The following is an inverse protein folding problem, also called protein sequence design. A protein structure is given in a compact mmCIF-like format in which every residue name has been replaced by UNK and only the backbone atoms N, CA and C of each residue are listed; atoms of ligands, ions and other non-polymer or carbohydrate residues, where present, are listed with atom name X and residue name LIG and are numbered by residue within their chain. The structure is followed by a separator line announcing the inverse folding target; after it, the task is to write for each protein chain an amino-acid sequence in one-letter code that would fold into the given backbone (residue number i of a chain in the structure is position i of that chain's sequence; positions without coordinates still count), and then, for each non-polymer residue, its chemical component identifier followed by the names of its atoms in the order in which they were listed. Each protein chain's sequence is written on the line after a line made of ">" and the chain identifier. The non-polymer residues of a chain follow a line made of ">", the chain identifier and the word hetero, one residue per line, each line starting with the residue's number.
data_IF_571248097879
#
_entry.id   IF_571248097879
#
_cell.length_a   1.000
_cell.length_b   1.000
_cell.length_c   1.000
_cell.angle_alpha   90.00
_cell.angle_beta   90.00
_cell.angle_gamma   90.00
#
_symmetry.space_group_name_H-M   'P 1'
#
loop_
_entity.id
_entity.type
_entity.pdbx_description
1 polymer ?
#
# COMPACT_ATOMS: atom_id res chain seq x y z
N UNK A 1 84.58 5.76 51.43
CA UNK A 1 85.91 5.65 50.21
C UNK A 1 86.80 6.27 50.27
N UNK A 2 87.06 7.07 51.42
CA UNK A 2 88.55 8.19 51.18
C UNK A 2 89.73 7.78 51.85
N UNK A 3 89.95 6.68 52.89
CA UNK A 3 90.87 6.00 53.69
C UNK A 3 91.61 4.91 52.96
N UNK A 4 91.30 4.88 51.36
CA UNK A 4 92.14 3.97 50.78
C UNK A 4 93.43 4.95 49.89
N UNK A 5 93.10 6.19 49.69
CA UNK A 5 93.88 7.16 48.79
C UNK A 5 94.46 7.64 49.64
N UNK A 6 94.56 7.57 51.09
CA UNK A 6 96.11 8.14 52.02
C UNK A 6 96.79 7.09 52.08
N UNK A 7 96.63 5.93 52.08
CA UNK A 7 97.32 4.84 52.19
C UNK A 7 98.67 4.65 50.93
N UNK A 8 97.53 4.94 49.35
CA UNK A 8 98.24 4.97 48.24
C UNK A 8 99.18 5.93 47.98
N UNK A 9 98.95 7.24 49.27
CA UNK A 9 100.27 8.72 48.81
C UNK A 9 101.33 8.01 49.22
N UNK A 10 101.39 7.35 50.55
CA UNK A 10 102.24 7.18 51.51
C UNK A 10 103.67 6.18 51.25
N UNK A 11 103.29 5.54 50.24
CA UNK A 11 103.92 4.45 49.45
C UNK A 11 104.63 4.74 48.31
N UNK A 12 104.81 6.46 48.36
CA UNK A 12 105.82 6.30 46.97
C UNK A 12 106.78 7.12 47.93
N UNK A 13 108.12 6.42 48.69
CA UNK A 13 109.73 6.84 48.83
C UNK A 13 110.23 6.86 47.69
N UNK A 14 109.90 8.33 47.67
CA UNK A 14 111.30 8.83 46.22
C UNK A 14 112.16 9.83 47.44
N UNK A 15 113.38 8.90 47.16
CA UNK A 15 114.46 9.96 47.68
C UNK A 15 114.82 10.30 48.93
N UNK A 16 116.43 9.36 49.40
CA UNK A 16 116.88 9.64 50.25
C UNK A 16 118.42 8.65 50.89
N UNK A 17 119.34 8.58 49.62
CA UNK A 17 120.50 7.93 49.77
C UNK A 17 121.45 6.85 51.12
N UNK A 18 122.25 5.95 50.44
CA UNK A 18 122.70 5.23 50.85
C UNK A 18 124.20 4.90 50.26
N UNK A 19 124.98 6.17 49.98
CA UNK A 19 126.33 5.84 49.83
C UNK A 19 127.11 5.15 49.40
N UNK A 20 128.00 4.13 48.89
CA UNK A 20 128.99 3.92 48.03
C UNK A 20 129.29 3.08 47.30
N UNK A 21 129.76 3.12 45.70
CA UNK A 21 130.39 2.05 45.23
C UNK A 21 130.16 2.91 43.49
N UNK A 22 131.52 3.02 43.12
CA UNK A 22 131.60 3.27 42.11
C UNK A 22 132.09 2.33 41.06
N UNK A 23 131.89 2.68 39.84
CA UNK A 23 132.54 2.27 38.30
C UNK A 23 132.05 1.22 37.70
N UNK A 24 131.40 0.79 36.92
CA UNK A 24 131.06 0.08 35.79
C UNK A 24 130.19 0.97 34.63
N UNK A 25 130.60 1.93 33.43
CA UNK A 25 129.82 2.38 32.84
C UNK A 25 129.01 1.35 32.16
N UNK A 26 127.58 1.68 32.91
CA UNK A 26 126.45 1.15 31.75
C UNK A 26 125.58 2.05 31.10
N UNK A 27 125.23 1.52 30.22
CA UNK A 27 124.28 2.93 29.46
C UNK A 27 123.38 3.64 30.10
N UNK A 28 123.76 4.99 29.87
CA UNK A 28 122.85 5.54 30.09
C UNK A 28 121.61 5.79 28.94
N UNK A 29 120.64 5.15 29.33
CA UNK A 29 119.32 5.05 28.13
C UNK A 29 118.67 5.82 27.72
N UNK A 30 118.96 6.83 26.70
CA UNK A 30 118.61 8.13 26.91
C UNK A 30 116.90 8.20 26.69
N UNK A 31 116.69 6.88 26.04
CA UNK A 31 115.34 6.75 25.54
C UNK A 31 114.81 6.05 27.26
N UNK A 32 114.97 6.43 27.94
CA UNK A 32 114.47 5.85 29.53
C UNK A 32 113.44 7.70 29.31
N UNK A 33 111.62 7.01 29.33
CA UNK A 33 111.13 8.07 29.60
C UNK A 33 110.04 8.20 27.92
N UNK A 34 110.79 7.35 27.24
CA UNK A 34 109.81 7.30 25.87
C UNK A 34 109.00 6.71 25.31
N UNK A 35 108.82 5.37 26.58
CA UNK A 35 107.89 4.80 26.46
C UNK A 35 107.02 5.41 27.63
N UNK A 36 106.99 5.73 28.41
CA UNK A 36 106.06 6.47 29.10
C UNK A 36 105.29 7.35 28.58
N UNK A 37 106.12 8.52 27.82
CA UNK A 37 105.76 9.65 26.82
C UNK A 37 105.00 8.50 26.09
N UNK A 38 105.23 7.59 24.68
CA UNK A 38 104.27 6.79 24.17
C UNK A 38 103.32 6.13 24.41
N UNK A 39 102.79 5.81 25.78
CA UNK A 39 102.07 5.48 26.45
C UNK A 39 101.28 6.58 26.94
N UNK A 40 101.64 7.16 27.48
CA UNK A 40 100.52 8.70 27.91
C UNK A 40 100.11 9.22 26.34
N UNK A 41 100.87 9.16 25.54
CA UNK A 41 100.37 9.61 23.94
C UNK A 41 99.27 8.60 23.29
N UNK A 42 99.26 7.42 23.54
CA UNK A 42 98.86 6.42 22.68
C UNK A 42 97.33 6.07 23.89
N UNK A 43 97.34 6.95 25.13
CA UNK A 43 95.95 6.40 25.77
C UNK A 43 95.27 7.87 25.48
N UNK A 44 96.10 9.36 25.27
CA UNK A 44 95.43 10.94 25.29
C UNK A 44 94.83 10.92 23.59
N UNK A 45 95.29 9.63 22.55
CA UNK A 45 94.97 9.03 21.23
C UNK A 45 94.02 8.23 21.35
N UNK A 46 93.35 7.45 21.98
CA UNK A 46 92.76 6.56 22.18
C UNK A 46 91.51 7.31 22.75
N UNK A 47 91.71 8.03 23.86
CA UNK A 47 90.40 8.58 24.11
C UNK A 47 89.93 10.44 23.69
N UNK A 48 90.75 10.51 23.01
CA UNK A 48 90.48 11.47 21.95
C UNK A 48 89.92 11.06 20.69
N UNK A 49 89.84 9.69 20.09
CA UNK A 49 89.06 9.10 19.34
C UNK A 49 87.64 8.52 19.95
N UNK A 50 87.41 8.41 21.37
CA UNK A 50 86.34 7.54 21.95
C UNK A 50 85.41 9.21 22.01
N UNK A 51 86.03 10.50 22.46
CA UNK A 51 85.53 11.49 22.45
C UNK A 51 84.76 12.17 21.05
N UNK A 52 85.38 11.84 19.78
CA UNK A 52 85.03 12.19 18.50
C UNK A 52 83.75 11.38 18.89
N UNK A 53 83.89 10.02 18.52
CA UNK A 53 83.01 9.53 18.04
C UNK A 53 82.16 9.50 19.29
N UNK A 54 81.68 10.14 20.37
CA UNK A 54 80.94 10.22 21.70
C UNK A 54 80.26 11.72 21.10
N UNK A 55 80.72 12.78 21.22
CA UNK A 55 80.55 13.83 20.00
C UNK A 55 79.71 13.73 18.59
N UNK A 56 80.01 12.73 17.86
CA UNK A 56 79.28 12.68 16.26
C UNK A 56 78.41 11.71 16.88
N UNK A 57 78.25 10.76 17.97
CA UNK A 57 76.54 9.49 18.30
C UNK A 57 75.85 11.09 18.67
N UNK A 58 76.59 11.87 19.78
CA UNK A 58 75.61 12.56 20.72
C UNK A 58 74.53 13.35 19.27
N UNK A 59 75.60 14.13 18.91
CA UNK A 59 75.00 14.60 17.42
C UNK A 59 74.32 14.01 16.72
N UNK A 60 74.07 13.00 16.31
CA UNK A 60 72.85 12.28 16.04
C UNK A 60 71.52 11.71 16.56
N UNK A 61 72.21 11.72 17.88
CA UNK A 61 71.30 11.73 18.54
C UNK A 61 69.77 13.12 18.70
N UNK A 62 71.06 13.99 18.65
CA UNK A 62 70.28 15.29 19.11
C UNK A 62 69.18 15.48 17.38
N UNK A 63 69.99 15.41 16.30
CA UNK A 63 68.75 15.23 15.28
C UNK A 63 67.57 14.46 14.78
N UNK A 64 67.59 13.04 15.39
CA UNK A 64 66.53 12.40 15.81
C UNK A 64 66.09 12.78 16.83
N UNK A 65 66.05 13.42 17.93
CA UNK A 65 65.10 13.95 18.53
C UNK A 65 64.56 15.39 17.80
N UNK A 66 65.39 16.20 17.27
CA UNK A 66 64.71 16.91 16.59
C UNK A 66 63.62 17.06 15.54
N UNK A 67 63.93 15.79 14.53
CA UNK A 67 62.91 15.24 13.77
C UNK A 67 61.41 14.51 13.98
N UNK A 68 61.65 13.88 15.57
CA UNK A 68 60.82 13.10 16.05
C UNK A 68 60.34 14.24 16.82
N UNK A 69 60.42 15.59 17.46
CA UNK A 69 59.70 16.64 18.16
C UNK A 69 59.18 17.13 16.99
N UNK A 70 59.79 17.46 15.82
CA UNK A 70 59.09 18.23 15.09
C UNK A 70 57.83 17.83 14.58
N UNK A 71 57.95 16.10 14.06
CA UNK A 71 56.83 15.32 13.88
C UNK A 71 55.77 15.23 14.90
N UNK A 72 55.85 15.07 16.25
CA UNK A 72 54.93 15.06 17.18
C UNK A 72 54.16 16.67 17.34
N UNK A 73 54.97 18.02 16.99
CA UNK A 73 54.56 18.96 17.27
C UNK A 73 53.65 19.10 15.98
N UNK A 74 54.00 18.56 14.80
CA UNK A 74 53.19 18.76 13.83
C UNK A 74 51.56 17.85 13.88
N UNK A 75 51.91 16.42 14.21
CA UNK A 75 50.97 15.70 14.78
C UNK A 75 49.77 15.99 16.11
N UNK A 76 50.29 16.90 16.68
CA UNK A 76 49.69 17.76 18.17
C UNK A 76 49.04 18.99 17.69
N UNK A 77 49.49 19.48 16.40
CA UNK A 77 48.75 20.69 15.67
C UNK A 77 47.84 20.35 14.75
N UNK A 78 47.67 18.86 13.96
CA UNK A 78 47.02 18.39 12.95
C UNK A 78 45.75 17.60 13.96
N UNK A 79 45.87 17.28 15.19
CA UNK A 79 44.89 16.87 16.27
C UNK A 79 44.14 17.85 16.75
N UNK A 80 45.07 19.13 17.09
CA UNK A 80 44.10 20.47 17.55
C UNK A 80 42.80 20.43 16.44
N UNK A 81 43.59 21.24 15.53
CA UNK A 81 42.81 20.95 13.97
C UNK A 81 41.41 20.22 13.76
N UNK A 82 41.93 18.92 14.08
CA UNK A 82 40.60 18.06 13.33
C UNK A 82 39.66 17.98 14.66
N UNK A 83 40.21 18.12 16.01
CA UNK A 83 39.07 18.67 17.54
C UNK A 83 38.59 19.68 17.17
N UNK A 84 39.39 20.31 16.64
CA UNK A 84 38.35 22.15 16.12
C UNK A 84 37.09 21.85 15.53
N UNK A 85 37.40 21.01 14.50
CA UNK A 85 36.44 20.82 13.40
C UNK A 85 35.17 19.72 13.90
N UNK A 86 35.75 18.90 14.40
CA UNK A 86 34.67 18.08 15.30
C UNK A 86 33.72 18.39 16.26
N UNK A 87 34.46 19.49 17.20
CA UNK A 87 33.79 20.35 18.05
C UNK A 87 33.08 21.70 17.53
N UNK A 88 33.28 22.17 16.58
CA UNK A 88 32.07 23.40 15.68
C UNK A 88 31.61 22.74 14.60
N UNK A 89 31.52 21.58 13.69
CA UNK A 89 30.62 21.20 13.25
C UNK A 89 29.77 20.79 13.95
N UNK A 90 28.30 21.52 13.19
CA UNK A 90 27.30 20.34 13.84
C UNK A 90 26.78 19.35 12.59
N UNK A 91 28.23 18.62 13.00
CA UNK A 91 27.21 17.46 12.14
C UNK A 91 26.64 16.45 12.71
N UNK A 92 26.44 16.14 14.47
CA UNK A 92 25.62 15.76 15.18
C UNK A 92 24.32 16.43 14.86
N UNK A 93 23.96 17.58 14.75
CA UNK A 93 22.77 18.21 14.44
C UNK A 93 22.01 18.17 13.38
N UNK A 94 23.20 18.30 11.96
CA UNK A 94 22.86 17.72 10.77
C UNK A 94 22.18 16.36 10.33
N UNK A 95 22.79 15.45 10.88
CA UNK A 95 22.64 14.25 10.99
C UNK A 95 21.26 13.66 11.78
N UNK A 96 20.78 14.28 12.59
CA UNK A 96 19.87 14.41 13.18
C UNK A 96 18.59 15.21 12.24
N UNK A 97 18.99 16.21 12.02
CA UNK A 97 18.20 17.19 11.19
C UNK A 97 17.69 16.14 9.71
N UNK A 98 18.72 15.45 9.11
CA UNK A 98 18.39 14.70 8.12
C UNK A 98 17.56 13.28 8.60
N UNK A 99 17.75 12.84 10.21
CA UNK A 99 16.97 11.72 10.24
C UNK A 99 15.57 12.14 10.44
N UNK A 100 15.06 13.00 11.08
CA UNK A 100 13.71 13.70 11.36
C UNK A 100 13.18 14.32 9.67
N UNK A 101 13.71 14.72 9.16
CA UNK A 101 13.24 14.66 7.88
C UNK A 101 13.08 13.23 6.92
N UNK A 102 13.87 12.14 6.88
CA UNK A 102 13.62 10.84 6.74
C UNK A 102 12.26 10.70 7.19
N UNK A 103 12.49 10.45 8.57
CA UNK A 103 11.19 10.55 9.54
C UNK A 103 10.02 10.81 9.04
N UNK A 104 9.62 11.92 8.56
CA UNK A 104 8.45 12.58 8.71
C UNK A 104 8.39 12.40 6.97
N UNK A 105 8.98 12.07 6.44
CA UNK A 105 9.11 11.42 4.87
C UNK A 105 8.40 10.10 4.92
N UNK A 106 8.94 9.35 5.82
CA UNK A 106 8.06 7.77 6.18
C UNK A 106 6.78 8.21 6.38
N UNK A 107 6.22 8.97 7.81
CA UNK A 107 4.85 9.29 7.81
C UNK A 107 4.29 9.99 6.98
N UNK A 108 4.64 11.11 5.94
CA UNK A 108 4.07 11.65 4.72
C UNK A 108 4.07 10.73 4.12
N UNK A 109 4.46 9.64 3.81
CA UNK A 109 4.04 8.05 2.39
C UNK A 109 3.30 7.04 3.02
N UNK A 110 3.49 6.76 4.50
CA UNK A 110 2.58 5.90 5.15
C UNK A 110 0.81 6.98 5.58
N UNK A 111 0.77 7.81 5.42
CA UNK A 111 -0.10 8.73 5.39
C UNK A 111 -0.93 8.95 3.65
N UNK A 112 -0.21 8.88 2.90
CA UNK A 112 0.16 8.91 1.48
C UNK A 112 -0.99 7.08 1.10
N UNK A 113 -0.24 6.47 1.51
CA UNK A 113 -0.63 5.10 1.24
C UNK A 113 -1.95 4.71 2.16
N UNK A 114 -2.08 5.10 3.25
CA UNK A 114 -3.37 4.96 3.63
C UNK A 114 -5.04 5.99 2.93
N UNK A 115 -4.48 7.13 2.40
CA UNK A 115 -5.07 7.43 1.82
C UNK A 115 -5.59 6.78 0.25
N UNK A 116 -4.47 6.71 -0.10
CA UNK A 116 -4.30 5.56 -1.17
C UNK A 116 -5.60 4.79 -1.69
N UNK A 117 -5.33 3.77 -0.13
CA UNK A 117 -6.09 2.69 -0.15
C UNK A 117 -7.86 3.07 0.05
N UNK A 118 -8.02 4.51 0.77
CA UNK A 118 -9.16 4.46 0.84
C UNK A 118 -9.84 5.04 -0.25
N UNK A 119 -8.91 5.93 -1.24
CA UNK A 119 -9.62 5.78 -2.92
C UNK A 119 -9.32 4.97 -3.42
N UNK A 120 -9.08 3.97 -3.22
CA UNK A 120 -9.65 2.49 -3.97
C UNK A 120 -10.80 2.13 -3.41
N UNK A 121 -11.25 1.85 -2.39
CA UNK A 121 -11.84 1.57 -1.21
C UNK A 121 -13.93 2.71 -2.04
N UNK A 122 -13.17 3.89 -1.89
CA UNK A 122 -14.20 5.04 -2.55
C UNK A 122 -14.73 4.57 -4.14
N UNK A 123 -13.85 4.52 -5.46
CA UNK A 123 -13.67 3.67 -6.48
C UNK A 123 -14.74 2.86 -6.82
N UNK A 124 -14.11 1.47 -5.64
CA UNK A 124 -14.81 0.35 -5.90
C UNK A 124 -16.38 0.55 -5.29
N UNK A 125 -16.89 1.14 -4.60
CA UNK A 125 -18.35 1.66 -3.63
C UNK A 125 -18.63 2.70 -4.76
N UNK A 126 -18.19 3.35 -6.05
CA UNK A 126 -18.76 4.05 -7.06
C UNK A 126 -19.16 3.27 -7.92
N UNK A 127 -18.54 2.41 -8.20
CA UNK A 127 -18.59 1.10 -9.18
C UNK A 127 -19.57 0.31 -8.93
N UNK A 128 -19.99 -0.23 -7.70
CA UNK A 128 -21.07 -1.11 -7.16
C UNK A 128 -21.97 -0.30 -6.71
N UNK A 129 -22.34 0.72 -6.84
CA UNK A 129 -23.54 2.00 -6.58
C UNK A 129 -23.85 2.13 -8.04
N UNK A 130 -22.87 2.29 -8.76
CA UNK A 130 -23.17 2.47 -10.86
C UNK A 130 -24.04 1.27 -11.23
N UNK A 131 -23.71 -0.05 -10.90
CA UNK A 131 -23.90 -1.27 -11.07
C UNK A 131 -25.25 -1.40 -10.69
N UNK A 132 -25.74 -1.05 -9.45
CA UNK A 132 -26.66 -1.25 -8.53
C UNK A 132 -28.05 -0.30 -9.29
N UNK A 133 -27.43 0.76 -9.93
CA UNK A 133 -28.49 1.74 -10.01
C UNK A 133 -28.64 1.38 -11.43
N UNK A 134 -27.90 0.77 -12.00
CA UNK A 134 -28.18 0.66 -13.64
C UNK A 134 -28.81 -0.90 -13.53
N UNK A 135 -29.03 -1.36 -12.58
CA UNK A 135 -29.51 -3.09 -12.46
C UNK A 135 -30.89 -2.67 -12.25
N UNK A 136 -31.24 -1.51 -11.15
CA UNK A 136 -32.48 -0.29 -10.57
C UNK A 136 -33.40 0.29 -11.86
N UNK A 137 -32.73 0.66 -12.84
CA UNK A 137 -32.63 1.14 -13.78
C UNK A 137 -33.57 0.49 -14.71
N UNK A 138 -32.99 -0.76 -15.06
CA UNK A 138 -33.53 -1.88 -16.35
C UNK A 138 -34.83 -2.40 -15.05
N UNK A 139 -34.83 -3.19 -13.72
CA UNK A 139 -35.95 -3.40 -13.28
C UNK A 139 -37.04 -2.41 -13.59
N UNK A 140 -36.87 -0.78 -13.34
CA UNK A 140 -38.14 -0.23 -13.44
C UNK A 140 -38.59 -0.38 -14.77
N UNK A 141 -37.83 -0.67 -15.53
CA UNK A 141 -38.05 0.11 -16.99
C UNK A 141 -38.63 -1.51 -17.57
N UNK A 142 -38.13 -2.08 -17.10
CA UNK A 142 -39.18 -3.90 -17.23
C UNK A 142 -40.86 -3.90 -16.56
N UNK A 143 -40.69 -3.38 -15.43
CA UNK A 143 -41.80 -3.32 -14.67
C UNK A 143 -42.87 -2.66 -15.59
N UNK A 144 -42.53 -1.21 -15.83
CA UNK A 144 -43.23 -0.44 -16.80
C UNK A 144 -43.75 -1.03 -18.51
N UNK A 145 -42.65 -1.77 -18.82
CA UNK A 145 -43.44 -2.35 -20.07
C UNK A 145 -43.87 -3.71 -19.68
N UNK A 146 -43.98 -4.11 -18.51
CA UNK A 146 -45.24 -5.16 -18.47
C UNK A 146 -46.33 -4.27 -18.40
N UNK A 147 -46.25 -3.61 -17.16
CA UNK A 147 -47.17 -2.74 -17.12
C UNK A 147 -48.22 -2.08 -18.18
N UNK A 148 -47.53 -1.40 -19.42
CA UNK A 148 -47.97 -1.27 -20.39
C UNK A 148 -48.65 -2.34 -21.60
N UNK A 149 -48.05 -3.06 -21.37
CA UNK A 149 -48.28 -4.66 -22.33
C UNK A 149 -49.57 -5.00 -21.19
N UNK A 150 -49.84 -5.29 -20.12
CA UNK A 150 -51.06 -5.83 -19.32
C UNK A 150 -52.21 -4.87 -19.92
N UNK A 151 -51.98 -3.15 -20.19
CA UNK A 151 -52.89 -2.57 -19.97
C UNK A 151 -53.36 -2.62 -21.98
N UNK A 152 -51.93 -3.11 -22.71
CA UNK A 152 -52.44 -3.42 -24.48
C UNK A 152 -53.65 -4.12 -24.42
N UNK A 153 -52.80 -5.70 -23.37
CA UNK A 153 -53.59 -6.77 -23.56
C UNK A 153 -55.10 -6.59 -22.73
N UNK A 154 -55.68 -6.14 -21.79
CA UNK A 154 -56.52 -5.63 -21.12
C UNK A 154 -57.38 -4.75 -22.41
N UNK A 155 -57.14 -4.15 -23.01
CA UNK A 155 -57.90 -3.00 -23.99
C UNK A 155 -57.92 -4.03 -25.56
N UNK A 156 -57.22 -4.81 -25.50
CA UNK A 156 -57.49 -5.78 -26.87
C UNK A 156 -58.80 -6.64 -25.98
N UNK A 157 -58.40 -7.25 -24.91
CA UNK A 157 -59.68 -8.46 -24.75
C UNK A 157 -61.07 -7.65 -24.37
N UNK A 158 -61.28 -6.12 -23.40
CA UNK A 158 -62.31 -5.70 -23.51
C UNK A 158 -62.56 -5.77 -25.35
N UNK A 159 -62.09 -4.83 -26.11
CA UNK A 159 -62.71 -4.68 -27.88
C UNK A 159 -63.25 -5.89 -27.86
N UNK A 160 -61.88 -6.92 -28.16
CA UNK A 160 -62.45 -8.54 -28.47
C UNK A 160 -64.09 -8.83 -27.73
N UNK A 161 -64.26 -8.32 -26.46
CA UNK A 161 -65.53 -8.90 -25.88
C UNK A 161 -66.56 -8.44 -26.58
N UNK A 162 -66.54 -6.79 -26.51
CA UNK A 162 -67.36 -5.77 -27.00
C UNK A 162 -68.05 -6.48 -28.66
N UNK A 163 -66.92 -6.53 -29.56
CA UNK A 163 -66.90 -7.18 -30.95
C UNK A 163 -67.89 -8.09 -30.65
N UNK A 164 -67.78 -9.26 -29.77
CA UNK A 164 -68.31 -10.82 -29.63
C UNK A 164 -69.95 -10.45 -29.22
N UNK A 165 -70.20 -9.80 -28.42
CA UNK A 165 -71.36 -9.28 -27.80
C UNK A 165 -71.90 -8.75 -29.00
N UNK A 166 -71.38 -7.73 -29.56
CA UNK A 166 -72.46 -6.84 -30.82
C UNK A 166 -72.51 -8.20 -31.96
N UNK A 167 -71.69 -9.31 -32.21
CA UNK A 167 -72.24 -10.39 -33.31
C UNK A 167 -72.95 -11.16 -32.58
N UNK A 168 -73.20 -11.42 -31.33
CA UNK A 168 -73.78 -11.83 -30.79
C UNK A 168 -75.31 -11.57 -30.58
N UNK A 169 -75.35 -10.31 -30.05
CA UNK A 169 -76.70 -9.43 -30.10
C UNK A 169 -77.21 -9.23 -31.38
N UNK A 170 -76.29 -9.22 -32.78
CA UNK A 170 -77.15 -9.11 -34.00
C UNK A 170 -77.54 -10.25 -34.50
N UNK A 171 -76.24 -11.48 -34.09
CA UNK A 171 -77.00 -12.66 -34.54
C UNK A 171 -78.61 -13.07 -34.30
N UNK A 172 -78.64 -12.56 -33.10
CA UNK A 172 -80.04 -12.65 -31.88
C UNK A 172 -81.01 -12.37 -32.58
N UNK A 173 -80.88 -10.96 -33.26
CA UNK A 173 -81.85 -9.78 -33.52
C UNK A 173 -82.29 -10.20 -34.91
N UNK A 174 -81.53 -10.80 -36.04
CA UNK A 174 -81.36 -11.35 -37.19
C UNK A 174 -82.08 -12.50 -37.06
N UNK A 175 -82.48 -13.67 -36.17
CA UNK A 175 -82.92 -14.76 -35.96
C UNK A 175 -84.01 -14.00 -35.77
N UNK A 176 -83.97 -13.08 -34.99
CA UNK A 176 -85.60 -12.71 -34.11
C UNK A 176 -86.44 -12.20 -34.97
N UNK A 177 -85.54 -11.37 -36.23
CA UNK A 177 -86.19 -10.78 -37.38
C UNK A 177 -86.84 -11.79 -38.41
N UNK A 178 -86.14 -12.72 -38.47
CA UNK A 178 -86.69 -13.39 -39.79
C UNK A 178 -87.66 -14.19 -39.40
N UNK A 179 -87.85 -15.32 -37.68
CA UNK A 179 -88.81 -15.56 -37.27
C UNK A 179 -89.83 -14.71 -37.22
N UNK A 180 -90.13 -13.13 -37.04
CA UNK A 180 -91.04 -12.40 -37.01
C UNK A 180 -91.38 -12.31 -38.69
N UNK A 181 -90.63 -11.95 -39.61
CA UNK A 181 -90.69 -12.33 -40.74
C UNK A 181 -91.88 -13.56 -41.50
N UNK A 182 -91.50 -14.60 -40.72
CA UNK A 182 -91.98 -15.93 -41.10
C UNK A 182 -93.75 -15.82 -40.42
N UNK A 183 -93.34 -15.25 -39.57
CA UNK A 183 -94.86 -15.63 -38.68
C UNK A 183 -95.52 -14.22 -39.52
N UNK A 184 -95.04 -12.74 -39.60
CA UNK A 184 -95.97 -12.03 -41.00
C UNK A 184 -96.56 -12.38 -41.88
N UNK A 185 -95.51 -13.48 -42.86
CA UNK A 185 -96.21 -13.96 -43.77
C UNK A 185 -97.26 -15.04 -43.55
N UNK A 186 -97.11 -15.98 -42.82
CA UNK A 186 -97.50 -17.12 -42.59
C UNK A 186 -99.35 -16.56 -42.30
N UNK A 187 -99.24 -15.35 -41.42
CA UNK A 187 -100.03 -14.36 -41.21
C UNK A 187 -100.64 -13.88 -42.04
N UNK A 188 -100.32 -13.30 -43.17
CA UNK A 188 -101.03 -12.55 -44.07
C UNK A 188 -101.35 -13.98 -45.48
N UNK A 189 -100.71 -14.95 -45.37
CA UNK A 189 -101.39 -16.34 -45.98
C UNK A 189 -102.42 -16.50 -44.92
N UNK A 190 -102.52 -16.57 -44.20
CA UNK A 190 -104.14 -16.55 -43.35
C UNK A 190 -104.57 -15.95 -43.68
N UNK A 191 -104.89 -14.26 -43.91
CA UNK A 191 -105.53 -13.54 -44.16
C UNK A 191 -106.27 -13.60 -45.51
N UNK A 192 -105.46 -14.02 -46.46
CA UNK A 192 -105.25 -14.42 -47.79
C UNK A 192 -107.00 -15.27 -47.71
N UNK A 193 -106.27 -16.53 -47.65
CA UNK A 193 -106.97 -17.72 -46.97
C UNK A 193 -108.14 -17.34 -46.19
N UNK A 194 -109.00 -16.40 -45.46
CA UNK A 194 -109.61 -15.81 -44.96
C UNK A 194 -110.61 -15.18 -45.62
N UNK A 195 -110.08 -14.34 -46.40
CA UNK A 195 -110.95 -13.44 -48.10
C UNK A 195 -111.01 -14.13 -48.97
N UNK A 196 -110.43 -15.21 -49.16
CA UNK A 196 -111.08 -15.88 -50.39
C UNK A 196 -111.84 -17.34 -49.79
N UNK A 197 -111.90 -17.79 -48.48
CA UNK A 197 -112.69 -18.99 -48.15
C UNK A 197 -113.82 -18.56 -46.85
N UNK A 198 -113.73 -17.50 -46.28
CA UNK A 198 -114.64 -16.91 -45.45
C UNK A 198 -114.28 -17.49 -44.00
N UNK A 199 -113.56 -18.23 -43.86
CA UNK A 199 -112.95 -19.32 -42.44
C UNK A 199 -111.74 -18.91 -42.38
N UNK A 200 -111.85 -18.86 -41.23
CA UNK A 200 -110.41 -18.55 -40.32
C UNK A 200 -109.30 -20.24 -40.16
N UNK A 201 -108.67 -20.35 -40.45
CA UNK A 201 -108.29 -21.53 -39.99
C UNK A 201 -107.27 -22.06 -38.60
N UNK A 202 -108.02 -23.03 -37.98
CA UNK A 202 -107.83 -23.44 -36.89
C UNK A 202 -106.37 -23.98 -36.78
N UNK A 203 -105.77 -22.96 -35.84
CA UNK A 203 -104.53 -23.50 -35.65
C UNK A 203 -104.14 -24.75 -34.36
N UNK A 204 -104.08 -26.07 -34.97
CA UNK A 204 -103.84 -26.76 -34.04
C UNK A 204 -102.29 -26.66 -33.09
N UNK A 205 -102.82 -25.97 -31.68
CA UNK A 205 -101.91 -25.97 -30.65
C UNK A 205 -101.34 -27.68 -30.75
N UNK A 206 -99.77 -27.47 -30.99
CA UNK A 206 -99.29 -29.08 -30.83
C UNK A 206 -98.82 -28.42 -29.46
N UNK A 207 -99.49 -29.09 -28.56
CA UNK A 207 -98.89 -29.12 -26.78
C UNK A 207 -97.75 -29.30 -26.65
N UNK A 208 -96.53 -29.24 -27.45
CA UNK A 208 -94.60 -29.41 -26.77
C UNK A 208 -93.93 -28.47 -26.89
N UNK A 209 -94.39 -27.10 -26.62
CA UNK A 209 -93.57 -26.00 -26.49
C UNK A 209 -94.15 -25.78 -25.30
N UNK A 210 -93.38 -25.61 -23.73
CA UNK A 210 -93.34 -25.92 -22.36
C UNK A 210 -94.05 -24.35 -22.69
N UNK A 211 -95.08 -23.44 -22.05
CA UNK A 211 -96.31 -22.62 -21.77
C UNK A 211 -94.89 -21.66 -20.62
N UNK A 212 -94.98 -20.83 -20.45
CA UNK A 212 -94.11 -19.63 -19.88
C UNK A 212 -94.54 -19.44 -18.69
N UNK A 213 -95.39 -20.50 -17.88
CA UNK A 213 -95.84 -20.59 -16.21
C UNK A 213 -95.17 -21.89 -16.10
N UNK A 214 -94.29 -22.71 -16.56
CA UNK A 214 -93.71 -23.72 -16.76
C UNK A 214 -92.32 -24.08 -16.55
N UNK A 215 -91.89 -22.84 -16.93
CA UNK A 215 -90.37 -21.70 -16.83
C UNK A 215 -90.05 -21.68 -15.35
N UNK A 216 -89.85 -22.89 -14.52
CA UNK A 216 -88.72 -22.37 -13.39
C UNK A 216 -88.02 -22.34 -13.34
N UNK A 217 -87.29 -21.22 -13.34
CA UNK A 217 -85.66 -20.48 -13.45
C UNK A 217 -85.24 -21.35 -11.77
N UNK A 218 -84.62 -22.37 -12.35
CA UNK A 218 -83.56 -22.76 -10.97
C UNK A 218 -82.31 -21.84 -10.49
N UNK A 219 -83.02 -20.74 -9.44
CA UNK A 219 -81.94 -19.94 -9.45
C UNK A 219 -81.68 -20.50 -7.74
N UNK A 220 -80.45 -21.31 -8.64
CA UNK A 220 -79.42 -21.54 -7.12
C UNK A 220 -78.56 -20.20 -6.73
N UNK A 221 -78.89 -19.84 -5.85
CA UNK A 221 -78.57 -18.72 -4.90
C UNK A 221 -76.71 -19.26 -4.87
N UNK A 222 -76.60 -20.37 -4.32
CA UNK A 222 -75.01 -20.75 -4.59
C UNK A 222 -74.18 -20.25 -6.00
N UNK A 223 -74.72 -20.86 -6.83
CA UNK A 223 -74.03 -20.35 -8.20
C UNK A 223 -73.51 -19.31 -8.22
N UNK A 224 -74.15 -18.06 -7.79
CA UNK A 224 -74.09 -16.19 -7.97
C UNK A 224 -73.13 -16.10 -6.50
N UNK A 225 -72.76 -16.50 -5.64
CA UNK A 225 -72.16 -16.40 -4.78
C UNK A 225 -70.74 -16.78 -4.85
N UNK A 226 -70.64 -18.34 -5.31
CA UNK A 226 -69.33 -18.63 -6.17
C UNK A 226 -68.67 -18.41 -6.75
N UNK A 227 -69.54 -17.04 -8.11
CA UNK A 227 -68.79 -15.88 -8.98
C UNK A 227 -68.66 -14.83 -8.32
N UNK A 228 -68.67 -14.31 -7.37
CA UNK A 228 -68.98 -13.65 -6.58
C UNK A 228 -67.21 -13.92 -5.67
N UNK A 229 -67.22 -15.14 -5.13
CA UNK A 229 -65.97 -15.20 -4.38
C UNK A 229 -64.80 -15.63 -5.56
N UNK A 230 -65.14 -16.04 -6.59
CA UNK A 230 -63.93 -16.26 -7.42
C UNK A 230 -63.21 -15.05 -8.27
N UNK A 231 -63.69 -13.74 -7.88
CA UNK A 231 -63.04 -12.53 -8.14
C UNK A 231 -61.88 -11.86 -7.26
N UNK A 232 -61.99 -12.74 -5.73
CA UNK A 232 -61.31 -12.34 -4.72
C UNK A 232 -60.15 -13.65 -4.31
N UNK A 233 -59.47 -14.26 -5.48
CA UNK A 233 -58.44 -14.62 -5.46
C UNK A 233 -57.17 -14.84 -6.30
#
# INVERSE_FOLDING_TARGET
>A
MLSSLREKILNVSLFTNSEEQYSKSNPVNINAGAEILTHFQSQWEELHKINEENATRAEKVANDIETVSSFVNNNKKNIAFINHILLNTNLSTNINKCLDSINDLYKGSEALEKELIHLEDLIDQAEFNKLKNRHKYHLEQYEKRKEDNFVNVKIALEAKHLKKVEQYESGKKAVMKERQQVFQDAFRSDLETYKNLGTVPKIKQNQNGALLEEIQLDFDQNELDQFFNEENA
#
